data_IF_623836095942
#
_entry.id   IF_623836095942
#
_cell.length_a   1.000
_cell.length_b   1.000
_cell.length_c   1.000
_cell.angle_alpha   90.00
_cell.angle_beta   90.00
_cell.angle_gamma   90.00
#
_symmetry.space_group_name_H-M   'P 1'
#
loop_
_entity.id
_entity.type
_entity.pdbx_description
1 polymer ?
#
# COMPACT_ATOMS: atom_id res chain seq x y z
N UNK A 1 -14.21 -29.68 28.02
CA UNK A 1 -13.97 -29.37 26.43
C UNK A 1 -14.42 -28.28 25.78
N UNK A 2 -13.57 -27.04 26.19
CA UNK A 2 -14.36 -25.89 25.81
C UNK A 2 -13.82 -26.00 23.99
N UNK A 3 -15.16 -26.32 23.07
CA UNK A 3 -15.80 -26.15 21.62
C UNK A 3 -14.87 -25.02 21.93
N UNK A 4 -13.76 -24.91 20.59
CA UNK A 4 -13.45 -23.42 19.66
C UNK A 4 -14.90 -23.04 18.78
N UNK A 5 -15.30 -22.41 19.32
CA UNK A 5 -16.69 -21.66 18.31
C UNK A 5 -15.63 -21.28 17.08
N UNK A 6 -15.72 -22.05 16.02
CA UNK A 6 -15.08 -21.53 14.71
C UNK A 6 -16.07 -20.67 14.01
N UNK A 7 -15.06 -19.29 14.45
CA UNK A 7 -16.09 -17.67 14.13
C UNK A 7 -15.71 -18.10 12.15
N UNK A 8 -16.82 -17.72 11.68
CA UNK A 8 -17.07 -17.41 10.23
C UNK A 8 -16.17 -16.16 10.08
N UNK A 9 -15.71 -15.99 8.83
CA UNK A 9 -14.23 -15.01 8.54
C UNK A 9 -14.58 -14.41 7.32
N UNK A 10 -14.86 -13.18 6.98
CA UNK A 10 -15.21 -12.86 5.59
C UNK A 10 -14.09 -11.61 5.48
N UNK A 11 -13.85 -11.42 4.16
CA UNK A 11 -12.89 -10.12 3.80
C UNK A 11 -13.57 -9.41 2.64
N UNK A 12 -13.49 -8.32 3.10
CA UNK A 12 -14.17 -7.27 1.71
C UNK A 12 -13.14 -7.43 0.37
N UNK A 13 -13.18 -7.13 -0.55
CA UNK A 13 -12.54 -7.14 -2.30
C UNK A 13 -13.49 -6.60 -2.91
N UNK A 14 -12.75 -6.11 -4.01
CA UNK A 14 -13.21 -5.05 -4.99
C UNK A 14 -14.14 -6.06 -6.06
N UNK A 15 -15.06 -5.69 -7.14
CA UNK A 15 -15.92 -6.14 -7.98
C UNK A 15 -15.07 -6.59 -9.27
N UNK A 16 -15.16 -8.07 -9.39
CA UNK A 16 -14.14 -8.64 -10.72
C UNK A 16 -13.91 -8.25 -11.22
N UNK A 17 -15.02 -7.63 -12.21
CA UNK A 17 -15.03 -6.42 -13.11
C UNK A 17 -14.24 -5.38 -13.55
N UNK A 18 -13.78 -5.10 -12.19
CA UNK A 18 -13.02 -3.72 -11.61
C UNK A 18 -11.47 -4.18 -11.22
N UNK A 19 -10.87 -4.98 -12.26
CA UNK A 19 -10.03 -5.34 -11.94
C UNK A 19 -9.20 -3.85 -13.05
N UNK A 20 -8.09 -3.22 -11.99
CA UNK A 20 -7.36 -2.69 -12.00
C UNK A 20 -5.75 -3.37 -11.74
N UNK A 21 -4.44 -3.08 -11.78
CA UNK A 21 -3.62 -3.42 -11.51
C UNK A 21 -2.48 -2.19 -11.04
N UNK A 22 -3.15 -1.03 -10.82
CA UNK A 22 -3.02 0.34 -10.35
C UNK A 22 -2.56 0.19 -8.79
N UNK A 23 -1.66 0.77 -7.61
CA UNK A 23 -1.61 0.71 -6.19
C UNK A 23 -2.96 1.21 -5.82
N UNK A 24 -4.08 1.31 -6.59
CA UNK A 24 -5.20 1.48 -5.66
C UNK A 24 -6.17 0.42 -5.70
N UNK A 25 -6.12 -0.39 -6.79
CA UNK A 25 -7.18 -1.66 -6.54
C UNK A 25 -6.25 -2.68 -6.27
N UNK A 26 -5.34 -2.99 -6.75
CA UNK A 26 -4.43 -4.28 -6.58
C UNK A 26 -3.86 -4.78 -4.94
N UNK A 27 -3.98 -3.92 -4.20
CA UNK A 27 -3.38 -4.21 -3.01
C UNK A 27 -4.49 -4.65 -2.16
N UNK A 28 -5.90 -4.01 -2.79
CA UNK A 28 -7.17 -4.62 -2.15
C UNK A 28 -7.16 -6.11 -2.51
N UNK A 29 -7.35 -6.72 -3.96
CA UNK A 29 -7.17 -8.52 -4.24
C UNK A 29 -5.94 -8.86 -3.66
N UNK A 30 -5.14 -7.80 -3.22
CA UNK A 30 -3.86 -9.05 -2.32
C UNK A 30 -4.03 -9.65 -0.96
N UNK A 31 -4.74 -8.49 0.26
CA UNK A 31 -5.51 -8.79 0.73
C UNK A 31 -6.47 -9.63 0.81
N UNK A 32 -7.79 -9.71 -0.16
CA UNK A 32 -8.37 -11.01 0.09
C UNK A 32 -7.71 -12.16 -0.54
N UNK A 33 -6.89 -11.89 -1.44
CA UNK A 33 -6.04 -13.54 -1.44
C UNK A 33 -5.43 -14.22 -0.28
N UNK A 34 -4.12 -13.46 0.49
CA UNK A 34 -4.02 -13.54 1.26
C UNK A 34 -4.81 -13.81 2.63
N UNK A 35 -5.83 -13.01 3.30
CA UNK A 35 -6.72 -13.65 3.64
C UNK A 35 -7.39 -14.93 3.17
N UNK A 36 -8.23 -15.27 2.20
CA UNK A 36 -8.62 -16.51 1.63
C UNK A 36 -7.68 -18.19 2.45
N UNK A 37 -6.13 -17.40 1.70
CA UNK A 37 -5.15 -18.48 2.41
C UNK A 37 -5.16 -19.11 3.44
N UNK A 38 -5.88 -18.01 5.21
CA UNK A 38 -5.84 -18.46 5.88
C UNK A 38 -7.51 -18.29 6.31
N UNK A 39 -8.19 -18.86 5.80
CA UNK A 39 -9.47 -19.35 5.78
C UNK A 39 -10.78 -18.16 5.99
N UNK A 40 -10.51 -17.09 5.32
CA UNK A 40 -11.23 -15.87 5.23
C UNK A 40 -11.78 -16.06 4.05
N UNK A 41 -13.77 -15.80 4.19
CA UNK A 41 -14.31 -15.98 2.27
C UNK A 41 -14.49 -14.55 2.13
N UNK A 42 -13.81 -14.44 0.63
CA UNK A 42 -13.70 -13.05 0.11
C UNK A 42 -14.96 -12.74 -0.50
N UNK A 43 -15.87 -11.82 -0.04
CA UNK A 43 -16.73 -11.29 -0.15
C UNK A 43 -16.59 -9.67 -1.39
N UNK A 44 -17.44 -9.53 -2.38
CA UNK A 44 -17.51 -8.39 -3.06
C UNK A 44 -18.03 -7.32 -2.72
N UNK A 45 -17.42 -6.23 -2.16
CA UNK A 45 -17.78 -4.72 -2.09
C UNK A 45 -17.52 -3.57 -2.88
N UNK A 46 -18.19 -2.62 -2.93
CA UNK A 46 -17.59 -1.57 -4.16
C UNK A 46 -16.67 -0.99 -3.47
N UNK A 47 -15.80 -0.72 -4.29
CA UNK A 47 -14.51 0.03 -3.87
C UNK A 47 -14.59 0.81 -5.53
N UNK A 48 -13.77 2.17 -5.30
CA UNK A 48 -13.31 3.26 -6.83
C UNK A 48 -15.35 3.26 -7.43
N UNK A 49 -16.08 2.59 -6.99
CA UNK A 49 -17.10 2.71 -7.22
C UNK A 49 -18.39 3.06 -6.67
N UNK A 50 -19.79 4.37 -7.21
CA UNK A 50 -20.43 5.00 -6.26
C UNK A 50 -22.17 4.02 -6.25
N UNK A 51 -22.18 4.06 -4.94
CA UNK A 51 -23.17 2.66 -4.76
C UNK A 51 -24.16 3.88 -3.72
N UNK A 52 -25.12 4.41 -4.40
CA UNK A 52 -26.13 5.29 -3.99
C UNK A 52 -27.20 4.02 -3.25
N UNK A 53 -27.94 4.61 -1.96
CA UNK A 53 -29.14 4.16 -1.52
C UNK A 53 -30.27 3.67 -2.81
N UNK A 54 -31.21 3.17 -2.56
CA UNK A 54 -32.60 2.75 -3.66
C UNK A 54 -32.22 2.54 -4.78
N UNK A 55 -30.77 2.03 -4.74
CA UNK A 55 -30.67 1.34 -6.00
C UNK A 55 -30.36 -0.07 -6.22
N UNK A 56 -30.93 -0.87 -7.50
CA UNK A 56 -30.53 -2.50 -7.06
C UNK A 56 -28.88 -2.94 -6.93
N UNK A 57 -28.84 -2.09 -6.85
CA UNK A 57 -26.76 -2.87 -6.62
C UNK A 57 -26.72 -2.31 -4.96
N UNK A 58 -27.06 -1.67 -4.65
CA UNK A 58 -27.47 -1.39 -3.04
C UNK A 58 -28.34 -2.33 -2.31
N UNK A 59 -29.10 -2.71 -2.82
CA UNK A 59 -30.53 -3.94 -2.40
C UNK A 59 -29.34 -5.40 -2.52
N UNK A 60 -28.52 -5.54 -3.82
CA UNK A 60 -27.57 -6.83 -3.78
C UNK A 60 -26.74 -6.53 -2.76
N UNK A 61 -26.19 -5.40 -3.24
CA UNK A 61 -24.73 -5.48 -1.67
C UNK A 61 -25.38 -5.64 -0.04
N UNK A 62 -26.59 -4.79 0.28
CA UNK A 62 -27.11 -5.25 1.42
C UNK A 62 -27.31 -6.58 1.56
N UNK A 63 -28.06 -7.53 0.59
CA UNK A 63 -28.87 -8.60 0.37
C UNK A 63 -27.61 -9.95 0.73
N UNK A 64 -26.25 -9.38 0.24
CA UNK A 64 -24.93 -10.38 0.43
C UNK A 64 -24.79 -9.87 1.95
N UNK A 65 -24.70 -8.78 2.59
CA UNK A 65 -24.42 -8.57 4.16
C UNK A 65 -24.94 -9.04 4.68
N UNK A 66 -26.64 -9.18 4.76
CA UNK A 66 -27.01 -9.94 5.18
C UNK A 66 -27.11 -11.59 5.23
N UNK A 67 -26.63 -11.58 4.39
CA UNK A 67 -26.68 -13.59 4.46
C UNK A 67 -25.18 -13.87 5.35
N UNK A 68 -24.33 -12.64 5.36
CA UNK A 68 -23.25 -12.91 6.58
C UNK A 68 -23.91 -13.92 8.00
N UNK A 69 -23.32 -14.85 8.27
CA UNK A 69 -23.99 -15.41 10.14
C UNK A 69 -23.76 -14.65 10.84
N UNK A 70 -24.59 -14.53 12.07
CA UNK A 70 -24.30 -13.51 13.04
C UNK A 70 -23.25 -14.24 13.63
N UNK A 71 -22.50 -12.59 14.58
CA UNK A 71 -21.26 -13.25 15.41
C UNK A 71 -20.00 -13.93 14.14
N UNK A 72 -20.11 -13.49 13.22
CA UNK A 72 -19.21 -13.16 12.14
C UNK A 72 -18.04 -12.63 12.53
N UNK A 73 -16.57 -12.41 11.72
CA UNK A 73 -15.44 -11.68 12.12
C UNK A 73 -15.71 -10.82 10.27
N UNK A 74 -15.85 -9.78 10.02
CA UNK A 74 -15.60 -8.95 8.78
C UNK A 74 -14.67 -8.52 8.55
N UNK A 75 -13.61 -8.46 7.57
CA UNK A 75 -12.50 -7.56 7.61
C UNK A 75 -13.07 -6.58 6.06
N UNK A 76 -13.22 -5.22 6.69
CA UNK A 76 -13.45 -3.96 5.48
C UNK A 76 -12.07 -3.61 5.30
N UNK A 77 -12.54 -2.92 3.43
CA UNK A 77 -11.25 -2.28 2.99
C UNK A 77 -11.07 -0.98 2.71
N UNK A 78 -11.04 -0.02 3.55
CA UNK A 78 -11.45 1.31 3.78
C UNK A 78 -9.87 2.35 3.46
N UNK A 79 -10.43 3.60 2.72
CA UNK A 79 -11.45 3.80 2.34
C UNK A 79 -12.07 3.29 1.04
N UNK A 80 -13.39 2.88 0.91
CA UNK A 80 -13.74 1.99 0.29
C UNK A 80 -14.71 3.02 -1.34
N UNK A 81 -14.09 4.44 -1.29
CA UNK A 81 -14.87 5.24 -2.21
C UNK A 81 -15.58 4.65 -2.86
N UNK A 82 -16.60 3.76 -2.46
CA UNK A 82 -17.85 3.99 -2.67
C UNK A 82 -19.27 5.05 -2.91
N UNK A 83 -19.50 5.49 -1.65
CA UNK A 83 -19.82 6.96 -0.88
C UNK A 83 -19.62 6.50 0.97
N UNK A 84 -19.64 7.25 1.95
CA UNK A 84 -19.84 7.36 3.19
C UNK A 84 -21.06 6.90 3.32
N UNK A 85 -22.19 7.20 2.97
CA UNK A 85 -23.59 6.43 3.36
C UNK A 85 -23.55 5.06 3.03
N UNK A 86 -22.90 4.23 2.23
CA UNK A 86 -22.38 2.76 1.62
C UNK A 86 -21.40 2.16 3.17
N UNK A 87 -20.26 3.18 3.23
CA UNK A 87 -19.84 2.36 4.17
C UNK A 87 -19.97 2.38 5.15
N UNK A 88 -20.98 3.53 5.52
CA UNK A 88 -21.77 3.05 7.26
C UNK A 88 -22.58 2.23 7.06
N UNK A 89 -23.52 2.75 6.14
CA UNK A 89 -25.10 1.32 6.17
C UNK A 89 -24.18 -0.35 6.00
N UNK A 90 -22.82 -0.31 5.66
CA UNK A 90 -22.39 -2.39 5.69
C UNK A 90 -21.69 -2.08 7.23
N UNK A 91 -21.04 -1.20 7.59
CA UNK A 91 -20.62 -1.45 8.83
C UNK A 91 -21.78 -1.29 10.09
N UNK A 92 -22.87 -0.99 9.84
CA UNK A 92 -24.53 -0.75 11.07
C UNK A 92 -25.18 -1.91 10.60
N UNK A 93 -24.98 -2.64 9.47
CA UNK A 93 -25.70 -3.69 9.03
C UNK A 93 -24.74 -5.16 9.75
N UNK A 94 -23.79 -5.18 9.87
CA UNK A 94 -23.23 -5.92 10.71
C UNK A 94 -23.00 -5.93 11.80
N UNK A 95 -22.78 -4.69 12.50
CA UNK A 95 -23.53 -4.29 14.21
C UNK A 95 -24.73 -4.75 14.35
N UNK A 96 -25.58 -4.76 13.50
CA UNK A 96 -26.73 -5.47 14.16
C UNK A 96 -27.40 -6.68 14.15
N UNK A 97 -26.19 -7.81 13.34
CA UNK A 97 -26.05 -8.97 13.59
C UNK A 97 -25.25 -9.46 14.73
N UNK A 98 -24.56 -8.22 15.50
CA UNK A 98 -23.66 -8.94 16.22
C UNK A 98 -21.95 -9.85 15.79
N UNK A 99 -21.62 -9.14 14.54
CA UNK A 99 -20.30 -9.35 13.90
C UNK A 99 -19.42 -8.07 14.06
N UNK A 100 -18.01 -8.80 14.05
CA UNK A 100 -17.07 -7.84 14.42
C UNK A 100 -16.43 -7.24 13.50
N UNK A 101 -16.45 -6.13 13.05
CA UNK A 101 -16.03 -5.26 12.17
C UNK A 101 -14.81 -4.38 12.59
N UNK A 102 -13.48 -5.00 11.70
CA UNK A 102 -12.49 -4.94 11.62
C UNK A 102 -12.34 -3.89 9.89
N UNK A 103 -11.18 -3.09 9.75
CA UNK A 103 -11.06 -2.59 8.64
C UNK A 103 -9.48 -2.71 8.60
N UNK A 104 -8.82 -2.82 6.63
CA UNK A 104 -7.86 -2.41 6.47
C UNK A 104 -7.81 -1.47 6.12
N UNK A 105 -6.74 -0.17 6.25
CA UNK A 105 -6.96 1.41 6.32
C UNK A 105 -6.10 1.37 5.21
N UNK A 106 -6.00 1.38 3.53
CA UNK A 106 -5.74 1.76 2.99
C UNK A 106 -4.56 3.06 2.90
N UNK A 107 -5.32 4.30 3.01
CA UNK A 107 -5.22 5.83 2.88
C UNK A 107 -6.18 6.43 4.11
N UNK A 108 -5.98 7.56 4.41
CA UNK A 108 -6.18 8.73 5.24
C UNK A 108 -6.05 10.06 4.62
N UNK A 109 -7.14 10.17 3.71
CA UNK A 109 -7.00 11.34 2.75
C UNK A 109 -6.62 12.56 3.76
N UNK A 110 -7.50 12.73 4.84
CA UNK A 110 -6.64 14.12 5.44
C UNK A 110 -5.54 14.12 5.57
N UNK A 111 -4.70 13.09 5.57
CA UNK A 111 -3.22 13.30 5.91
C UNK A 111 -3.10 13.62 4.96
N UNK A 112 -3.23 13.72 3.47
CA UNK A 112 -3.02 14.19 1.94
C UNK A 112 -3.42 14.98 1.88
N UNK A 113 -4.07 16.00 2.87
CA UNK A 113 -4.57 17.45 2.21
C UNK A 113 -5.93 17.30 1.24
N UNK A 114 -6.42 15.85 0.98
CA UNK A 114 -7.58 15.64 0.27
C UNK A 114 -8.99 16.08 1.46
N UNK A 115 -9.70 16.64 0.90
CA UNK A 115 -11.33 17.22 1.26
C UNK A 115 -10.95 16.70 2.61
N UNK A 116 -11.94 17.97 3.59
CA UNK A 116 -12.47 18.12 4.83
C UNK A 116 -13.26 17.34 5.40
N UNK A 117 -14.39 16.99 3.94
CA UNK A 117 -15.44 15.82 4.42
C UNK A 117 -15.77 14.58 5.11
N UNK A 118 -14.19 13.86 5.07
CA UNK A 118 -14.18 12.99 5.86
C UNK A 118 -14.26 12.89 7.01
N UNK A 119 -15.61 12.35 7.71
CA UNK A 119 -15.80 12.18 9.15
C UNK A 119 -14.91 10.79 9.50
N UNK A 120 -13.52 11.37 9.77
CA UNK A 120 -12.02 10.56 10.17
C UNK A 120 -12.66 9.83 11.77
N UNK A 121 -13.32 10.64 12.67
CA UNK A 121 -13.18 9.96 13.76
C UNK A 121 -14.35 9.09 14.03
N UNK A 122 -15.51 9.51 13.24
CA UNK A 122 -16.87 8.72 13.36
C UNK A 122 -16.97 7.37 12.56
N UNK A 123 -16.04 7.39 11.28
CA UNK A 123 -15.81 5.76 10.78
C UNK A 123 -14.78 5.07 12.04
N UNK A 124 -13.99 5.74 11.77
CA UNK A 124 -12.88 4.34 12.55
C UNK A 124 -13.97 4.71 14.05
N UNK A 125 -14.53 5.53 14.81
CA UNK A 125 -15.52 4.77 15.96
C UNK A 125 -16.03 3.79 15.75
N UNK A 126 -16.80 4.01 14.47
CA UNK A 126 -17.70 3.09 14.05
C UNK A 126 -16.79 1.26 13.55
N UNK A 127 -15.85 1.34 14.26
CA UNK A 127 -15.18 0.35 13.87
C UNK A 127 -14.69 -0.68 15.18
N UNK A 128 -14.97 -2.07 15.08
CA UNK A 128 -14.32 -2.88 16.32
C UNK A 128 -12.89 -2.53 16.56
N UNK A 129 -12.09 -2.53 15.58
CA UNK A 129 -10.56 -2.86 15.71
C UNK A 129 -10.36 -2.22 13.78
N UNK A 130 -9.30 -1.21 14.04
CA UNK A 130 -8.47 -0.39 12.71
C UNK A 130 -7.18 -1.02 12.43
N UNK A 131 -6.86 -1.50 11.23
CA UNK A 131 -5.58 -1.86 11.08
C UNK A 131 -5.03 -0.90 10.08
N UNK A 132 -3.82 -0.30 10.62
CA UNK A 132 -3.27 1.01 10.23
C UNK A 132 -1.69 1.32 9.51
N UNK A 133 -1.45 1.89 8.87
CA UNK A 133 -0.06 1.54 8.33
C UNK A 133 1.35 1.73 9.66
N UNK A 134 1.42 2.67 10.35
CA UNK A 134 2.24 2.97 11.20
C UNK A 134 1.99 3.59 12.40
N UNK A 135 3.16 3.52 13.48
CA UNK A 135 3.29 4.31 14.63
C UNK A 135 2.47 5.71 14.52
N UNK A 136 3.19 6.37 13.85
CA UNK A 136 2.41 7.98 13.24
C UNK A 136 1.29 8.05 13.25
N UNK A 137 0.44 7.01 12.31
CA UNK A 137 -0.65 7.13 11.90
C UNK A 137 -1.58 6.87 13.46
N UNK A 138 -1.22 5.76 14.07
CA UNK A 138 -1.69 5.74 15.61
C UNK A 138 -1.94 6.72 16.53
N UNK A 139 -0.68 7.74 16.51
CA UNK A 139 -1.14 8.86 16.69
C UNK A 139 -1.62 9.79 17.00
N UNK A 140 -1.45 10.01 15.58
CA UNK A 140 -2.30 11.03 14.87
C UNK A 140 -3.73 10.86 14.81
N UNK A 141 -4.30 9.55 15.06
CA UNK A 141 -5.60 9.21 15.19
C UNK A 141 -6.04 9.85 16.09
N UNK A 142 -5.14 8.73 17.28
CA UNK A 142 -5.61 9.14 18.83
C UNK A 142 -5.52 10.59 19.48
N UNK A 143 -4.86 11.51 18.45
CA UNK A 143 -4.60 12.84 18.90
C UNK A 143 -6.49 13.29 18.37
N UNK A 144 -6.83 12.52 16.81
CA UNK A 144 -8.13 13.34 16.96
C UNK A 144 -9.29 12.79 17.68
N UNK A 145 -8.78 12.39 18.46
CA UNK A 145 -10.10 11.45 19.10
C UNK A 145 -10.88 9.88 19.23
N UNK A 146 -9.58 9.35 18.26
CA UNK A 146 -10.30 7.96 17.81
C UNK A 146 -10.09 6.84 19.13
N UNK A 147 -10.96 6.68 19.32
CA UNK A 147 -11.33 5.36 20.42
C UNK A 147 -11.19 4.05 20.09
N UNK A 148 -11.60 3.72 18.72
CA UNK A 148 -11.55 1.90 18.13
C UNK A 148 -10.04 1.81 18.73
N UNK A 149 -10.30 -0.09 18.45
CA UNK A 149 -9.07 -0.80 18.63
C UNK A 149 -7.56 -0.32 17.70
N UNK A 150 -6.98 0.28 17.37
CA UNK A 150 -5.64 0.52 16.39
C UNK A 150 -4.80 -0.41 16.80
N UNK A 151 -4.07 -1.23 15.45
CA UNK A 151 -3.08 -2.38 15.35
C UNK A 151 -2.09 -2.00 14.10
N UNK A 152 -1.04 -1.91 14.21
CA UNK A 152 0.18 -1.56 12.68
C UNK A 152 -0.31 -2.72 12.10
N UNK A 153 -1.01 -2.29 10.79
CA UNK A 153 -0.75 -3.64 9.77
C UNK A 153 0.78 -4.05 9.03
N UNK A 154 1.55 -2.65 9.08
CA UNK A 154 3.11 -3.06 8.39
C UNK A 154 2.78 -2.16 6.94
N UNK A 155 3.92 -3.07 6.36
CA UNK A 155 4.22 -3.09 5.28
C UNK A 155 3.23 -3.74 4.25
N UNK A 156 3.22 -3.23 3.24
CA UNK A 156 1.98 -4.63 1.87
C UNK A 156 3.05 -5.50 1.71
N UNK A 157 2.36 -6.71 1.35
CA UNK A 157 3.15 -7.94 0.43
C UNK A 157 2.13 -8.11 -1.07
N UNK A 158 2.88 -8.34 -1.45
CA UNK A 158 3.02 -8.69 -2.90
C UNK A 158 3.13 -9.97 -3.41
N UNK A 159 2.17 -10.43 -4.21
CA UNK A 159 2.06 -11.55 -5.19
C UNK A 159 2.11 -11.36 -6.38
N UNK A 160 2.93 -12.12 -7.26
CA UNK A 160 3.18 -12.00 -8.61
C UNK A 160 3.77 -13.44 -8.99
N UNK A 161 3.29 -13.96 -9.98
CA UNK A 161 3.62 -15.85 -10.31
C UNK A 161 4.98 -14.98 -11.19
N UNK A 162 5.13 -14.34 -11.86
CA UNK A 162 6.57 -13.87 -12.87
C UNK A 162 7.12 -13.34 -12.37
N UNK A 163 7.65 -13.19 -11.23
CA UNK A 163 8.71 -12.01 -10.53
C UNK A 163 9.48 -12.96 -10.30
N UNK A 164 10.81 -12.77 -10.32
CA UNK A 164 11.72 -13.91 -9.54
C UNK A 164 12.86 -12.88 -8.99
N UNK A 165 12.73 -12.64 -7.89
CA UNK A 165 13.36 -11.55 -6.75
C UNK A 165 14.61 -11.65 -6.92
N UNK A 166 15.12 -13.02 -7.34
CA UNK A 166 16.65 -13.13 -7.28
C UNK A 166 17.62 -11.98 -8.33
N UNK A 167 18.31 -11.53 -7.70
CA UNK A 167 18.99 -10.69 -8.48
C UNK A 167 20.74 -10.30 -7.74
N UNK A 168 20.66 -11.28 -7.17
CA UNK A 168 22.14 -11.25 -6.41
C UNK A 168 23.34 -11.43 -6.96
N UNK A 169 23.03 -11.79 -8.40
CA UNK A 169 24.42 -11.20 -9.67
C UNK A 169 24.88 -10.36 -10.10
N UNK A 170 24.01 -9.31 -10.07
CA UNK A 170 24.09 -7.93 -10.66
C UNK A 170 24.75 -6.50 -9.62
N UNK A 171 25.40 -5.56 -10.07
CA UNK A 171 25.44 -4.43 -9.64
C UNK A 171 24.45 -3.43 -8.93
N UNK A 172 23.41 -3.33 -10.43
CA UNK A 172 22.76 -2.45 -9.93
C UNK A 172 22.77 -1.21 -10.30
N UNK A 173 23.10 -0.96 -11.37
CA UNK A 173 23.56 0.45 -11.47
C UNK A 173 22.65 2.05 -12.32
N UNK A 174 21.30 1.43 -12.22
CA UNK A 174 19.76 1.71 -12.85
C UNK A 174 19.32 2.32 -11.47
N UNK A 175 18.24 3.29 -11.58
CA UNK A 175 17.10 3.82 -10.81
C UNK A 175 15.81 3.26 -11.17
N UNK A 176 15.23 3.17 -10.48
CA UNK A 176 13.82 2.36 -10.86
C UNK A 176 12.49 3.21 -10.70
N UNK A 177 11.71 3.97 -11.21
CA UNK A 177 10.54 4.38 -10.66
C UNK A 177 9.30 3.70 -11.36
N UNK A 178 8.63 3.17 -10.60
CA UNK A 178 7.06 2.96 -11.09
C UNK A 178 5.59 3.58 -10.13
N UNK A 179 5.16 4.16 -10.54
CA UNK A 179 3.91 5.23 -10.14
C UNK A 179 3.13 5.89 -11.48
N UNK A 180 2.40 6.66 -10.65
CA UNK A 180 1.57 7.52 -11.56
C UNK A 180 2.30 8.72 -12.02
N UNK A 181 2.52 9.20 -12.95
CA UNK A 181 3.20 10.50 -13.88
C UNK A 181 2.28 11.52 -14.03
N UNK A 182 1.97 11.87 -12.68
CA UNK A 182 1.56 13.32 -12.98
C UNK A 182 2.26 14.51 -12.37
N UNK A 183 2.32 15.82 -12.02
CA UNK A 183 3.54 16.45 -11.82
C UNK A 183 3.53 16.48 -10.17
N UNK A 184 2.05 16.69 -10.13
CA UNK A 184 2.13 16.89 -8.19
C UNK A 184 2.74 15.98 -7.62
N UNK A 185 3.16 14.53 -8.04
CA UNK A 185 3.50 13.41 -8.02
C UNK A 185 4.72 13.09 -8.35
N UNK A 186 5.13 13.24 -9.45
CA UNK A 186 6.40 12.76 -10.18
C UNK A 186 7.17 14.26 -10.80
N UNK A 187 6.87 15.34 -10.35
CA UNK A 187 7.20 16.27 -10.93
C UNK A 187 9.53 16.08 -10.70
N UNK A 188 9.16 15.74 -9.84
CA UNK A 188 10.86 15.29 -9.65
C UNK A 188 11.26 14.60 -10.35
N UNK A 189 10.90 13.92 -11.31
CA UNK A 189 11.88 12.96 -12.21
C UNK A 189 11.97 14.05 -13.21
N UNK A 190 12.06 15.39 -13.52
CA UNK A 190 12.48 16.23 -14.26
C UNK A 190 14.44 16.52 -13.75
N UNK A 191 14.03 17.52 -12.16
CA UNK A 191 15.50 17.72 -11.74
C UNK A 191 16.31 16.11 -11.55
N UNK A 192 15.85 15.29 -10.98
CA UNK A 192 16.14 13.69 -10.99
C UNK A 192 16.92 13.46 -12.46
N UNK A 193 16.16 13.74 -13.71
CA UNK A 193 16.85 13.45 -14.69
C UNK A 193 18.06 14.14 -15.24
N UNK A 194 18.52 15.60 -14.86
CA UNK A 194 19.37 16.59 -14.76
C UNK A 194 20.24 16.15 -14.24
N UNK A 195 20.39 15.46 -12.75
CA UNK A 195 21.78 15.53 -11.98
C UNK A 195 22.28 13.73 -11.83
N UNK A 196 21.42 12.62 -12.26
CA UNK A 196 21.37 11.43 -12.22
C UNK A 196 22.63 10.96 -13.54
N UNK A 197 23.70 10.37 -12.91
CA UNK A 197 24.88 9.89 -14.12
C UNK A 197 24.24 8.08 -14.22
N UNK A 198 23.20 7.99 -13.79
CA UNK A 198 22.59 6.64 -14.45
C UNK A 198 21.70 6.66 -14.77
N UNK A 199 21.47 5.28 -15.64
CA UNK A 199 20.20 5.56 -16.44
C UNK A 199 18.48 5.53 -15.20
N UNK A 200 17.46 5.92 -15.50
CA UNK A 200 16.52 6.04 -15.19
C UNK A 200 15.54 5.07 -15.46
N UNK A 201 15.02 4.52 -15.17
CA UNK A 201 13.59 3.40 -16.27
C UNK A 201 12.30 4.11 -14.93
N UNK A 202 11.28 4.31 -15.95
CA UNK A 202 10.14 4.66 -15.53
C UNK A 202 8.90 4.29 -15.96
N UNK A 203 7.99 3.35 -15.45
CA UNK A 203 6.70 2.89 -15.41
C UNK A 203 5.70 3.56 -15.03
N UNK A 204 4.27 3.57 -15.52
CA UNK A 204 3.06 3.71 -14.90
C UNK A 204 1.98 4.84 -16.05
N UNK A 205 1.38 5.34 -15.26
CA UNK A 205 0.04 5.76 -16.37
C UNK A 205 0.89 7.48 -16.78
N UNK A 206 1.02 7.74 -17.77
CA UNK A 206 1.52 9.05 -18.08
C UNK A 206 0.06 10.31 -18.22
N UNK A 207 0.46 10.95 -17.35
CA UNK A 207 -0.83 12.26 -17.91
C UNK A 207 0.05 13.84 -18.18
N UNK A 208 -0.31 13.45 -19.53
CA UNK A 208 0.83 14.07 -20.92
C UNK A 208 0.38 15.44 -20.85
N UNK A 209 -0.23 15.81 -20.15
CA UNK A 209 -1.18 17.28 -19.83
C UNK A 209 -0.28 18.40 -18.51
N UNK A 210 0.30 16.96 -17.74
CA UNK A 210 0.50 17.78 -16.55
C UNK A 210 2.54 17.25 -16.56
N UNK A 211 2.87 16.51 -17.38
CA UNK A 211 4.32 16.29 -17.24
C UNK A 211 4.64 15.91 -18.69
N UNK A 212 6.15 16.38 -19.09
CA UNK A 212 6.10 15.54 -20.46
C UNK A 212 7.65 15.15 -20.39
N UNK A 213 7.57 13.46 -20.85
CA UNK A 213 8.95 13.07 -20.33
C UNK A 213 9.94 12.80 -21.32
N UNK A 214 9.03 13.76 -22.67
CA UNK A 214 10.43 13.94 -23.70
C UNK A 214 11.42 15.10 -23.42
N UNK A 215 11.32 15.82 -22.50
CA UNK A 215 11.95 16.94 -21.47
C UNK A 215 12.93 16.34 -20.98
N UNK A 216 13.20 14.79 -20.69
CA UNK A 216 13.88 14.29 -19.52
C UNK A 216 15.11 13.10 -19.90
N UNK A 217 15.68 12.86 -19.45
CA UNK A 217 16.97 11.86 -19.67
C UNK A 217 15.90 10.88 -18.60
N UNK A 218 14.90 9.92 -19.78
CA UNK A 218 14.16 9.14 -19.20
C UNK A 218 14.25 7.81 -19.81
N UNK A 219 14.03 6.49 -19.29
CA UNK A 219 13.57 5.21 -19.98
C UNK A 219 12.18 5.15 -19.81
N UNK A 220 10.90 5.96 -20.65
CA UNK A 220 9.81 5.13 -20.13
C UNK A 220 9.51 3.86 -20.96
N UNK A 221 8.53 3.19 -20.24
CA UNK A 221 8.41 1.53 -19.72
C UNK A 221 6.92 1.53 -20.44
N UNK A 222 6.15 2.54 -20.02
CA UNK A 222 4.62 2.45 -20.28
C UNK A 222 4.20 2.03 -19.58
N UNK A 223 3.20 1.32 -19.03
CA UNK A 223 1.96 1.44 -18.40
C UNK A 223 2.29 -0.05 -18.26
N UNK A 224 2.07 -0.93 -16.95
CA UNK A 224 1.21 -2.39 -17.03
C UNK A 224 0.07 -2.53 -16.70
N UNK A 225 -0.36 -3.56 -17.40
CA UNK A 225 -1.64 -4.07 -16.63
C UNK A 225 -1.69 -5.79 -16.42
N UNK A 226 -0.59 -5.94 -15.58
CA UNK A 226 -0.18 -7.21 -14.80
C UNK A 226 0.32 -6.59 -13.34
N UNK A 227 0.46 -7.66 -12.69
CA UNK A 227 0.67 -7.52 -11.06
C UNK A 227 2.24 -8.23 -11.38
N UNK A 228 2.87 -8.65 -12.51
CA UNK A 228 3.74 -9.35 -13.16
C UNK A 228 5.06 -8.14 -13.86
N UNK A 229 5.43 -7.43 -12.82
CA UNK A 229 6.17 -6.23 -13.37
C UNK A 229 7.48 -6.74 -13.13
N UNK A 230 7.97 -6.98 -14.23
CA UNK A 230 9.50 -7.48 -13.88
C UNK A 230 10.69 -6.22 -13.80
N UNK A 231 10.66 -5.69 -12.76
CA UNK A 231 11.70 -4.59 -13.30
C UNK A 231 13.17 -5.17 -13.43
N UNK A 232 13.83 -4.44 -14.58
CA UNK A 232 15.43 -4.50 -14.45
C UNK A 232 15.90 -4.66 -12.81
N UNK A 233 17.29 -5.37 -12.90
CA UNK A 233 18.09 -4.62 -11.89
C UNK A 233 18.69 -3.22 -11.77
N UNK A 234 18.69 -2.86 -10.55
CA UNK A 234 18.93 -1.65 -10.22
C UNK A 234 18.18 -1.21 -8.67
N UNK A 235 18.04 -0.20 -8.42
CA UNK A 235 17.81 0.93 -7.13
C UNK A 235 16.03 0.89 -7.31
N UNK A 236 15.19 0.86 -6.47
CA UNK A 236 13.73 0.95 -6.25
C UNK A 236 13.79 2.57 -5.46
N UNK A 237 13.18 3.45 -6.41
CA UNK A 237 13.21 5.09 -5.92
C UNK A 237 11.67 5.23 -5.41
N UNK A 238 11.57 5.51 -3.94
CA UNK A 238 10.53 5.73 -3.46
C UNK A 238 10.17 7.13 -2.84
N UNK A 239 9.67 8.18 -4.00
CA UNK A 239 9.82 9.22 -3.96
C UNK A 239 8.77 9.76 -4.31
N UNK A 240 8.13 10.83 -3.69
CA UNK A 240 6.88 11.46 -4.15
C UNK A 240 6.36 12.89 -3.97
N UNK A 241 7.37 13.57 -4.98
CA UNK A 241 7.50 15.23 -4.38
C UNK A 241 7.18 15.90 -5.81
N UNK A 242 6.86 17.59 -5.79
CA UNK A 242 7.19 18.38 -6.78
C UNK A 242 7.91 19.62 -6.27
N UNK A 243 8.83 20.32 -6.89
CA UNK A 243 9.57 21.27 -6.82
C UNK A 243 8.75 22.03 -6.13
N UNK A 244 7.80 22.34 -6.82
CA UNK A 244 6.45 23.76 -6.59
C UNK A 244 5.89 23.46 -5.08
N UNK A 245 5.59 22.45 -4.83
CA UNK A 245 5.06 21.88 -3.78
C UNK A 245 5.68 20.97 -2.62
N UNK A 246 7.25 21.67 -2.10
CA UNK A 246 8.03 21.20 -1.31
C UNK A 246 6.87 20.37 -0.17
N UNK A 247 5.94 21.26 0.12
CA UNK A 247 4.71 21.03 1.37
C UNK A 247 3.98 20.20 1.06
N UNK A 248 3.75 19.74 0.24
CA UNK A 248 2.50 18.84 -0.61
C UNK A 248 2.21 17.86 0.50
N UNK A 249 0.81 17.52 0.22
CA UNK A 249 0.47 16.31 1.23
C UNK A 249 1.16 15.11 0.85
N UNK A 250 1.19 14.54 -0.45
CA UNK A 250 1.95 14.02 -0.83
C UNK A 250 3.28 13.52 -0.10
N UNK A 251 4.18 14.73 0.25
CA UNK A 251 5.38 14.78 1.03
C UNK A 251 5.14 14.46 2.06
N UNK A 252 4.30 15.24 2.64
CA UNK A 252 3.76 14.88 4.11
C UNK A 252 3.51 13.44 4.78
N UNK A 253 2.64 12.93 3.89
CA UNK A 253 1.68 11.81 3.82
C UNK A 253 2.83 10.79 4.18
N UNK A 254 4.31 10.87 2.92
CA UNK A 254 5.46 9.87 3.56
C UNK A 254 6.00 9.45 4.95
N UNK A 255 5.61 10.77 5.79
CA UNK A 255 5.92 10.22 7.58
C UNK A 255 5.16 9.40 7.87
N UNK A 256 4.04 9.15 7.23
CA UNK A 256 2.40 7.92 8.09
C UNK A 256 2.32 6.68 7.26
N UNK A 257 2.84 6.67 5.65
CA UNK A 257 2.38 5.58 4.99
C UNK A 257 3.05 4.69 4.29
N UNK A 258 2.70 3.21 3.98
CA UNK A 258 3.79 2.95 3.12
C UNK A 258 3.31 2.53 1.84
N UNK A 259 3.93 2.99 0.76
CA UNK A 259 4.03 3.24 -0.78
C UNK A 259 4.03 1.65 -0.96
N UNK A 260 2.99 1.23 -1.26
CA UNK A 260 2.97 0.23 -2.22
C UNK A 260 3.94 -0.03 -3.31
N UNK A 261 4.29 0.79 -4.10
CA UNK A 261 5.92 0.51 -4.84
C UNK A 261 6.87 -0.04 -4.41
N UNK A 262 7.35 0.41 -3.01
CA UNK A 262 7.97 -0.51 -1.88
C UNK A 262 8.17 -2.12 -2.56
N UNK A 263 6.43 -2.75 -1.92
CA UNK A 263 6.61 -3.94 -2.01
C UNK A 263 6.28 -4.67 -3.63
N UNK A 264 6.50 -3.94 -4.65
CA UNK A 264 6.58 -3.97 -5.66
C UNK A 264 8.38 -4.29 -6.14
N UNK A 265 8.82 -3.30 -5.27
CA UNK A 265 10.20 -3.49 -5.45
C UNK A 265 11.23 -4.91 -4.84
N UNK A 266 10.93 -4.68 -3.45
CA UNK A 266 11.06 -5.64 -2.93
C UNK A 266 10.86 -7.03 -3.38
N UNK A 267 9.41 -7.03 -4.14
CA UNK A 267 9.04 -8.08 -4.69
C UNK A 267 9.99 -8.71 -5.62
N UNK A 268 10.65 -8.10 -6.67
CA UNK A 268 11.85 -8.11 -7.04
C UNK A 268 13.07 -7.93 -6.68
N UNK A 269 13.54 -7.90 -5.47
CA UNK A 269 14.47 -8.31 -5.07
C UNK A 269 15.41 -6.69 -5.17
N UNK A 270 14.85 -5.53 -5.68
CA UNK A 270 15.51 -4.25 -5.85
C UNK A 270 16.30 -3.64 -4.31
N UNK A 271 17.12 -3.58 -3.62
CA UNK A 271 17.69 -2.37 -2.80
C UNK A 271 17.02 -1.04 -3.19
N UNK A 272 16.45 -0.23 -1.94
CA UNK A 272 14.99 0.70 -2.31
C UNK A 272 16.06 2.20 -1.36
N UNK A 273 16.31 3.24 -2.78
CA UNK A 273 16.09 4.98 -2.10
C UNK A 273 14.83 5.36 -1.58
N UNK A 274 14.98 5.51 -0.58
CA UNK A 274 14.08 6.29 0.16
C UNK A 274 14.56 7.72 0.92
N UNK A 275 12.94 8.49 1.29
CA UNK A 275 13.68 10.03 1.87
C UNK A 275 13.93 9.39 3.67
N UNK A 276 14.75 10.07 4.01
CA UNK A 276 15.38 9.94 5.19
C UNK A 276 13.98 10.58 5.90
N UNK A 277 14.19 10.23 7.28
CA UNK A 277 13.29 11.33 8.61
C UNK A 277 11.78 10.52 8.13
N UNK A 278 11.49 9.28 7.14
CA UNK A 278 9.88 8.96 6.81
C UNK A 278 9.85 7.35 7.43
N UNK A 279 8.43 7.38 7.61
CA UNK A 279 7.84 5.81 8.30
C UNK A 279 9.12 4.89 7.37
N UNK A 280 9.19 5.12 6.64
CA UNK A 280 9.86 4.00 5.07
C UNK A 280 11.29 4.13 5.08
N UNK A 281 11.50 5.64 5.60
CA UNK A 281 13.33 5.12 5.33
C UNK A 281 13.81 4.91 7.02
N UNK A 282 13.21 5.05 8.31
CA UNK A 282 13.71 4.38 9.33
C UNK A 282 13.51 3.26 9.17
N UNK A 283 12.96 2.50 8.39
CA UNK A 283 12.43 0.92 8.24
C UNK A 283 13.42 0.22 7.16
N UNK A 284 13.80 0.64 6.61
CA UNK A 284 14.50 0.54 5.59
C UNK A 284 15.90 0.43 5.76
N UNK A 285 16.39 1.40 6.91
CA UNK A 285 17.82 1.48 7.77
C UNK A 285 17.77 0.17 8.58
N UNK A 286 17.10 0.34 9.64
CA UNK A 286 16.62 -0.75 10.36
C UNK A 286 16.90 -2.15 10.03
N UNK A 287 16.33 -2.52 9.24
CA UNK A 287 16.22 -3.80 7.94
C UNK A 287 17.46 -4.10 6.94
N UNK A 288 18.46 -3.27 6.93
CA UNK A 288 19.58 -2.90 5.86
C UNK A 288 18.75 -3.35 4.33
N UNK A 289 17.52 -2.70 3.99
CA UNK A 289 17.17 -3.13 2.90
C UNK A 289 17.54 -1.90 1.59
N UNK A 290 18.26 -0.82 1.67
CA UNK A 290 18.70 -0.36 0.97
C UNK A 290 18.90 1.41 1.46
N UNK A 291 19.21 2.37 1.04
CA UNK A 291 19.74 3.91 1.64
C UNK A 291 18.74 4.52 1.32
N UNK A 292 18.91 5.60 2.63
CA UNK A 292 17.91 6.92 2.85
C UNK A 292 19.16 8.17 2.36
N UNK A 293 17.89 9.03 1.37
CA UNK A 293 18.77 10.80 1.40
C UNK A 293 18.21 11.52 1.68
N UNK A 294 18.25 12.51 2.08
CA UNK A 294 17.91 14.27 2.56
C UNK A 294 17.16 14.77 1.10
N UNK A 295 18.27 14.70 -0.31
CA UNK A 295 17.98 15.32 -1.31
C UNK A 295 18.17 14.45 -2.26
N UNK A 296 17.20 14.49 -3.59
CA UNK A 296 18.03 13.40 -5.08
C UNK A 296 19.24 13.77 -5.07
N UNK A 297 20.09 15.46 -4.57
CA UNK A 297 21.71 15.23 -5.05
C UNK A 297 22.40 14.16 -4.64
N UNK A 298 21.60 13.22 -3.25
CA UNK A 298 22.34 12.66 -2.66
C UNK A 298 22.59 11.12 -3.33
N UNK A 299 21.94 10.99 -4.82
CA UNK A 299 21.64 9.29 -5.22
C UNK A 299 22.68 9.22 -6.19
N UNK A 300 23.63 9.83 -6.71
CA UNK A 300 24.67 9.13 -7.78
C UNK A 300 25.83 8.64 -6.67
N UNK A 301 26.06 9.87 -5.07
CA UNK A 301 27.10 8.89 -4.26
C UNK A 301 26.12 7.56 -3.78
N UNK A 302 24.92 7.01 -3.07
CA UNK A 302 24.47 6.41 -3.02
C UNK A 302 24.92 4.83 -4.01
N UNK A 303 24.52 5.38 -5.33
CA UNK A 303 25.06 4.13 -6.49
C UNK A 303 26.41 4.05 -6.37
N UNK A 304 26.94 5.12 -6.88
CA UNK A 304 28.73 5.13 -6.62
C UNK A 304 29.33 4.53 -5.22
N UNK A 305 28.54 4.52 -4.10
CA UNK A 305 28.91 3.55 -2.97
C UNK A 305 29.05 1.77 -3.46
N UNK A 306 27.98 1.36 -4.29
CA UNK A 306 28.14 0.21 -5.13
C UNK A 306 29.20 -0.34 -5.12
N UNK A 307 30.15 0.13 -5.82
CA UNK A 307 31.41 0.13 -7.01
C UNK A 307 32.42 0.56 -5.42
N UNK A 308 32.35 1.09 -4.79
CA UNK A 308 33.25 1.23 -3.23
C UNK A 308 33.48 0.18 -2.28
N UNK A 309 32.29 -0.33 -2.06
CA UNK A 309 31.77 -1.40 -1.49
C UNK A 309 30.71 -2.19 -1.70
N UNK A 310 31.29 -3.13 -2.64
CA UNK A 310 30.25 -4.30 -3.47
C UNK A 310 29.53 -5.04 -2.35
N UNK A 311 30.63 -5.53 -1.70
CA UNK A 311 30.10 -6.73 -0.81
C UNK A 311 28.85 -6.39 0.78
N UNK A 312 29.21 -4.77 1.11
CA UNK A 312 28.22 -4.15 1.72
C UNK A 312 26.76 -4.34 1.10
N UNK A 313 26.91 -4.47 -0.47
CA UNK A 313 25.57 -4.02 -1.87
C UNK A 313 25.39 -5.55 -1.64
N UNK A 314 25.80 -6.36 -1.72
CA UNK A 314 25.77 -7.78 -1.62
C UNK A 314 24.41 -8.35 -0.43
N UNK A 315 24.82 -7.89 0.92
CA UNK A 315 24.30 -7.73 1.75
C UNK A 315 23.24 -7.40 1.49
N UNK A 316 22.58 -5.82 1.36
CA UNK A 316 21.86 -5.49 0.73
C UNK A 316 20.81 -6.01 0.10
N UNK A 317 21.15 -6.84 -1.23
CA UNK A 317 20.24 -7.33 -1.86
C UNK A 317 19.86 -8.75 -1.27
N UNK A 318 20.79 -9.42 -0.57
CA UNK A 318 20.37 -11.00 0.03
C UNK A 318 19.32 -10.52 0.88
N UNK A 319 19.23 -9.55 1.66
CA UNK A 319 18.09 -9.28 2.65
C UNK A 319 16.56 -8.93 1.71
N UNK A 320 16.85 -8.23 0.89
CA UNK A 320 15.97 -7.66 -0.36
C UNK A 320 15.13 -8.89 -1.08
N UNK A 321 16.35 -10.04 -1.37
CA UNK A 321 15.41 -11.01 -2.02
C UNK A 321 15.16 -12.31 -0.61
N UNK A 322 15.33 -12.16 1.07
CA UNK A 322 14.75 -12.40 1.86
C UNK A 322 13.37 -11.84 1.90
N UNK A 323 13.24 -11.17 1.72
CA UNK A 323 12.14 -10.26 1.50
C UNK A 323 10.58 -10.57 0.62
N UNK A 324 11.62 -10.60 -0.58
CA UNK A 324 10.58 -10.84 -1.55
C UNK A 324 10.06 -12.30 -1.36
N UNK A 325 10.61 -12.90 -0.33
CA UNK A 325 9.86 -14.55 -0.31
C UNK A 325 8.65 -14.26 0.88
N UNK A 326 9.38 -13.22 1.66
CA UNK A 326 7.90 -12.93 2.62
C UNK A 326 7.01 -12.44 2.09
N UNK A 327 7.31 -11.38 1.09
CA UNK A 327 5.97 -10.51 0.43
C UNK A 327 5.39 -11.53 -0.28
N UNK A 328 5.97 -12.49 -1.04
CA UNK A 328 4.86 -13.20 -2.12
C UNK A 328 4.42 -14.19 -0.99
N UNK A 329 4.67 -14.23 -0.16
CA UNK A 329 3.57 -15.23 0.84
C UNK A 329 2.36 -14.86 1.93
N UNK A 330 2.47 -12.86 1.66
CA UNK A 330 1.58 -12.74 2.37
C UNK A 330 2.16 -12.20 3.72
N UNK A 331 2.67 -12.03 4.18
CA UNK A 331 3.47 -12.27 5.37
C UNK A 331 3.04 -11.21 6.35
N UNK A 332 2.94 -9.81 6.15
CA UNK A 332 2.40 -8.79 6.91
C UNK A 332 1.00 -9.10 7.06
N UNK A 333 0.35 -9.11 5.94
CA UNK A 333 -1.04 -9.24 5.69
C UNK A 333 -1.54 -10.01 6.89
N UNK A 334 -1.25 -11.54 6.50
CA UNK A 334 -1.57 -12.67 7.43
C UNK A 334 -1.03 -12.42 9.31
N UNK A 335 -0.37 -11.82 9.42
CA UNK A 335 -0.02 -11.24 10.64
C UNK A 335 -0.40 -10.26 11.41
N UNK A 336 -1.01 -9.38 10.29
CA UNK A 336 -2.42 -8.15 10.93
C UNK A 336 -3.62 -8.80 10.88
N UNK A 337 -3.75 -9.75 9.95
CA UNK A 337 -5.52 -10.05 10.23
C UNK A 337 -4.99 -11.25 11.35
N UNK A 338 -3.91 -12.22 12.09
CA UNK A 338 -4.12 -12.84 12.84
C UNK A 338 -4.24 -12.20 14.16
N UNK A 339 -3.82 -10.84 14.36
CA UNK A 339 -4.18 -10.15 15.75
C UNK A 339 -5.32 -9.49 15.21
N UNK A 340 -6.10 -9.29 14.69
CA UNK A 340 -7.42 -9.13 14.60
C UNK A 340 -8.41 -10.22 15.32
N UNK A 341 -7.87 -11.57 14.58
CA UNK A 341 -8.63 -12.20 15.26
C UNK A 341 -8.39 -13.19 16.57
N UNK A 342 -7.08 -12.70 17.44
CA UNK A 342 -7.11 -13.02 18.60
C UNK A 342 -7.48 -11.68 19.51
N UNK A 343 -7.62 -10.26 19.18
CA UNK A 343 -8.86 -9.66 20.01
C UNK A 343 -10.11 -9.60 19.54
N UNK A 344 -10.41 -10.60 18.39
CA UNK A 344 -11.81 -10.69 17.89
C UNK A 344 -12.60 -11.81 19.09
N UNK A 345 -11.21 -12.97 19.58
CA UNK A 345 -11.84 -13.77 20.44
C UNK A 345 -11.83 -13.77 22.18
N UNK A 346 -11.67 -12.87 22.35
CA UNK A 346 -11.38 -12.03 23.86
C UNK A 346 -12.73 -11.15 23.99
#
# INVERSE_FOLDING_TARGET
MNGKINMNKFVATPYKNLISYDGAVLPRYQIARFAKEIGYEPMEVPAYHQVDPDTPEWDSLMGRIRAIPNGSLFIHQLPSYASEKCEQAVIDLLHSKNCIVAAYIHDIDYLRDFDDTFRLKDLFNSLDVAMVASQPVIDFLKDQGVTSKLIISGMWDYHADNINGNKLSNLGLSINYAGNLFKPKAGFLKPLSEISDYPINVWGYLDSHTINLNEMDVNYKGKTNSPDLNIPDGWGLIWDDNEDLANSGYNKYQKYNWAYKLALYLRNGLPIIVRKNTNMGDYIERHNLGATINSLDDINYVIDSVLVNPHNFELIKKQCYDYSKLLDKGFFIKSALRKVENIARV
#
